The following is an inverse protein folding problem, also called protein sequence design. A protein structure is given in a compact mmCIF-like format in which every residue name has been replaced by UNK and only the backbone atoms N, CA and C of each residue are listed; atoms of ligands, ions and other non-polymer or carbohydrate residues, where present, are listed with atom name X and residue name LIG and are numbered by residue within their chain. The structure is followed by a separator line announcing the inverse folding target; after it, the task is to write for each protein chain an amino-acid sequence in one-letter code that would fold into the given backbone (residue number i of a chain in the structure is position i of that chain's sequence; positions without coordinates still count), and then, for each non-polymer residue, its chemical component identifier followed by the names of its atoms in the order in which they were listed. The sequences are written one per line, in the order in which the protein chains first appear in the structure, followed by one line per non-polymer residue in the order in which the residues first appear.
data_IF_925263036077
#
_entry.id   IF_925263036077
#
_cell.length_a   1.000
_cell.length_b   1.000
_cell.length_c   1.000
_cell.angle_alpha   90.00
_cell.angle_beta   90.00
_cell.angle_gamma   90.00
#
_symmetry.space_group_name_H-M   'P 1'
#
loop_
_entity.id
_entity.type
_entity.pdbx_description
1 polymer ?
#
# COMPACT_ATOMS: atom_id res chain seq x y z
N UNK A 1 -21.63 -43.56 33.51
CA UNK A 1 -20.48 -42.53 33.50
C UNK A 1 -20.21 -42.29 32.41
N UNK A 2 -20.81 -41.17 31.97
CA UNK A 2 -20.29 -40.62 30.60
C UNK A 2 -19.17 -40.03 30.75
N UNK A 3 -18.02 -40.40 29.46
CA UNK A 3 -16.44 -40.59 29.15
C UNK A 3 -16.30 -38.77 28.68
N UNK A 4 -15.99 -37.62 29.27
CA UNK A 4 -16.29 -36.56 28.22
C UNK A 4 -14.88 -36.88 27.86
N UNK A 5 -14.78 -36.74 25.97
CA UNK A 5 -13.68 -37.04 25.13
C UNK A 5 -12.90 -35.55 25.41
N UNK A 6 -11.82 -35.68 26.20
CA UNK A 6 -11.11 -34.21 26.04
C UNK A 6 -9.94 -34.42 24.29
N UNK A 7 -10.65 -33.56 23.43
CA UNK A 7 -10.01 -34.08 22.46
C UNK A 7 -8.22 -33.24 22.73
N UNK A 8 -7.26 -33.82 22.93
CA UNK A 8 -5.82 -33.38 22.39
C UNK A 8 -6.06 -33.32 21.06
N UNK A 9 -5.66 -31.96 21.14
CA UNK A 9 -5.43 -31.04 19.56
C UNK A 9 -3.84 -31.23 19.64
N UNK A 10 -3.39 -31.44 18.38
CA UNK A 10 -1.98 -31.54 17.85
C UNK A 10 -1.30 -30.41 17.95
N UNK A 11 0.00 -30.21 18.10
CA UNK A 11 0.55 -29.07 17.93
C UNK A 11 0.56 -28.53 16.15
N UNK A 12 0.33 -29.31 15.03
CA UNK A 12 0.36 -29.43 14.03
C UNK A 12 -0.78 -28.52 13.89
N UNK A 13 -2.32 -29.37 14.42
CA UNK A 13 -3.42 -28.85 13.94
C UNK A 13 -3.65 -27.35 14.69
N UNK A 14 -2.96 -26.73 15.93
CA UNK A 14 -3.00 -25.55 16.51
C UNK A 14 -2.63 -24.74 15.46
N UNK A 15 -1.39 -24.86 15.21
CA UNK A 15 -0.57 -23.77 14.22
C UNK A 15 -1.52 -23.97 13.03
N UNK A 16 -2.15 -24.85 12.43
CA UNK A 16 -3.02 -24.90 10.97
C UNK A 16 -4.40 -23.62 10.93
N UNK A 17 -5.17 -24.01 12.87
CA UNK A 17 -6.51 -23.13 12.67
C UNK A 17 -5.58 -21.90 12.95
N UNK A 18 -4.50 -21.49 13.62
CA UNK A 18 -4.10 -20.27 13.63
C UNK A 18 -3.71 -19.59 12.50
N UNK A 19 -2.96 -20.29 11.96
CA UNK A 19 -2.72 -19.93 10.24
C UNK A 19 -4.09 -19.48 9.34
N UNK A 20 -5.03 -20.02 8.94
CA UNK A 20 -5.94 -19.93 8.84
C UNK A 20 -6.51 -18.84 9.24
N UNK A 21 -6.83 -18.66 10.87
CA UNK A 21 -7.09 -17.61 11.84
C UNK A 21 -6.82 -15.89 11.16
N UNK A 22 -5.57 -16.22 10.93
CA UNK A 22 -4.71 -15.42 10.60
C UNK A 22 -4.89 -14.59 9.44
N UNK A 23 -4.74 -15.83 8.56
CA UNK A 23 -5.12 -15.31 6.85
C UNK A 23 -6.67 -14.70 7.26
N UNK A 24 -7.61 -15.17 7.81
CA UNK A 24 -9.01 -15.07 7.89
C UNK A 24 -8.86 -13.13 8.37
N UNK A 25 -8.50 -12.76 9.24
CA UNK A 25 -8.30 -12.14 9.90
C UNK A 25 -7.42 -10.99 9.17
N UNK A 26 -6.12 -11.22 8.02
CA UNK A 26 -5.78 -10.55 7.07
C UNK A 26 -6.92 -10.23 5.65
N UNK A 27 -7.45 -11.51 5.59
CA UNK A 27 -7.92 -11.44 4.32
C UNK A 27 -9.58 -10.02 4.79
N UNK A 28 -10.09 -9.85 6.00
CA UNK A 28 -11.10 -9.44 6.31
C UNK A 28 -10.18 -7.95 6.68
N UNK A 29 -9.20 -7.64 7.19
CA UNK A 29 -8.57 -6.39 7.36
C UNK A 29 -8.45 -5.92 5.40
N UNK A 30 -8.14 -6.71 4.84
CA UNK A 30 -8.14 -6.33 3.00
C UNK A 30 -9.22 -5.84 2.61
N UNK A 31 -10.61 -6.77 2.92
CA UNK A 31 -12.00 -6.48 2.69
C UNK A 31 -12.43 -5.16 3.56
N UNK A 32 -11.89 -4.67 4.50
CA UNK A 32 -12.45 -3.51 5.32
C UNK A 32 -11.53 -2.05 4.84
N UNK A 33 -10.13 -2.45 4.17
CA UNK A 33 -10.17 -1.21 3.38
C UNK A 33 -10.68 -1.84 2.05
N UNK A 34 -11.25 -1.15 1.43
CA UNK A 34 -11.54 -1.41 -0.04
C UNK A 34 -10.54 -0.62 -1.18
N UNK A 35 -9.15 -0.90 -1.28
CA UNK A 35 -8.01 -0.90 -1.82
C UNK A 35 -8.30 -1.88 -2.81
N UNK A 36 -8.54 -1.59 -4.12
CA UNK A 36 -7.80 -2.40 -5.19
C UNK A 36 -6.81 -1.98 -5.44
N UNK A 37 -6.17 -3.63 -6.13
CA UNK A 37 -4.29 -3.26 -6.75
C UNK A 37 -4.27 -4.15 -7.54
N UNK A 38 -3.91 -3.44 -8.40
CA UNK A 38 -3.46 -4.74 -9.94
C UNK A 38 -2.32 -4.40 -10.62
N UNK A 39 -1.99 -5.29 -11.00
CA UNK A 39 -0.86 -5.38 -11.56
C UNK A 39 -1.10 -5.95 -13.03
N UNK A 40 0.08 -4.89 -13.67
CA UNK A 40 -0.12 -5.21 -15.25
C UNK A 40 1.25 -5.60 -15.58
N UNK A 41 0.58 -6.62 -17.06
CA UNK A 41 2.04 -7.04 -17.83
C UNK A 41 3.24 -6.84 -17.84
N UNK A 42 3.51 -5.63 -17.86
CA UNK A 42 4.69 -4.58 -17.78
C UNK A 42 5.26 -4.81 -16.25
N UNK A 43 4.44 -5.27 -15.28
CA UNK A 43 5.21 -5.12 -13.70
C UNK A 43 4.83 -3.69 -13.37
N UNK A 44 3.87 -2.85 -13.78
CA UNK A 44 3.17 -1.67 -13.35
C UNK A 44 1.93 -2.49 -11.71
N UNK A 45 2.21 -1.43 -11.20
CA UNK A 45 1.32 -1.79 -9.40
C UNK A 45 0.73 -0.73 -9.36
N UNK A 46 -0.64 -1.18 -9.74
CA UNK A 46 -1.77 0.20 -9.20
C UNK A 46 -2.45 0.20 -8.28
N UNK A 47 -2.49 1.10 -7.00
CA UNK A 47 -3.24 0.71 -5.91
C UNK A 47 -4.55 2.01 -5.60
N UNK A 48 -5.33 1.90 -5.68
CA UNK A 48 -6.51 2.96 -5.73
C UNK A 48 -7.44 2.54 -3.95
N UNK A 49 -7.05 3.48 -3.63
CA UNK A 49 -7.40 3.63 -1.97
C UNK A 49 -8.95 4.68 -1.53
N UNK A 50 -9.68 3.84 -0.41
CA UNK A 50 -11.03 4.92 -0.39
C UNK A 50 -10.86 6.07 -0.32
N UNK A 51 -9.97 6.53 0.07
CA UNK A 51 -9.90 7.93 0.35
C UNK A 51 -9.58 8.40 -0.95
N UNK A 52 -9.60 8.10 -2.12
CA UNK A 52 -9.15 8.50 -3.66
C UNK A 52 -7.90 8.86 -3.87
N UNK A 53 -7.12 8.39 -3.24
CA UNK A 53 -5.79 8.61 -3.55
C UNK A 53 -5.65 7.22 -4.06
N UNK A 54 -4.55 7.54 -5.43
CA UNK A 54 -4.23 6.61 -6.10
C UNK A 54 -2.60 6.33 -6.22
N UNK A 55 -2.23 5.00 -6.18
CA UNK A 55 -0.29 5.13 -6.46
C UNK A 55 -0.13 4.49 -7.49
N UNK A 56 0.72 4.62 -8.19
CA UNK A 56 1.40 3.82 -9.07
C UNK A 56 3.22 3.51 -9.08
N UNK A 57 3.00 2.35 -9.26
CA UNK A 57 4.57 1.98 -8.38
C UNK A 57 4.99 1.22 -9.65
N UNK A 58 6.12 1.54 -10.33
CA UNK A 58 6.79 1.30 -11.49
C UNK A 58 7.84 0.50 -11.44
N UNK A 59 8.02 -0.49 -12.26
CA UNK A 59 9.15 -1.78 -12.36
C UNK A 59 10.52 -0.70 -12.10
N UNK A 60 11.15 0.34 -12.66
CA UNK A 60 11.98 1.43 -12.27
C UNK A 60 11.94 1.42 -11.16
N UNK A 61 11.48 1.64 -10.51
CA UNK A 61 11.18 2.08 -8.80
C UNK A 61 10.75 3.31 -8.77
N UNK A 62 10.23 3.87 -9.66
CA UNK A 62 9.68 5.51 -9.69
C UNK A 62 8.64 4.89 -9.02
N UNK A 63 7.63 6.09 -8.14
CA UNK A 63 6.21 5.90 -6.91
C UNK A 63 5.63 7.27 -7.97
N UNK A 64 4.48 7.13 -8.17
CA UNK A 64 3.73 7.97 -8.15
C UNK A 64 2.20 8.22 -7.34
N UNK A 65 1.64 9.08 -6.86
CA UNK A 65 0.68 9.21 -5.71
C UNK A 65 0.03 10.39 -5.95
N UNK A 66 -1.31 10.16 -6.28
CA UNK A 66 -2.35 11.21 -6.77
C UNK A 66 -3.13 11.13 -5.36
N UNK A 67 -3.42 12.28 -4.47
CA UNK A 67 -4.28 12.77 -3.86
C UNK A 67 -5.57 13.13 -4.19
N UNK A 68 -6.47 12.95 -3.53
CA UNK A 68 -7.81 13.64 -3.44
C UNK A 68 -7.67 15.24 -3.95
N UNK A 69 -7.21 15.84 -3.22
CA UNK A 69 -7.05 17.04 -3.38
C UNK A 69 -6.30 17.80 -4.45
N UNK A 70 -6.16 16.67 -5.82
CA UNK A 70 -5.64 17.07 -6.64
C UNK A 70 -3.60 17.17 -6.94
N UNK A 71 -3.58 16.55 -5.23
CA UNK A 71 -2.13 16.83 -5.12
C UNK A 71 -1.30 15.45 -6.05
N UNK A 72 -0.13 16.20 -6.77
CA UNK A 72 0.69 15.14 -7.40
C UNK A 72 2.11 14.30 -6.85
N UNK A 73 2.31 13.12 -6.33
CA UNK A 73 3.78 13.58 -6.07
C UNK A 73 4.36 12.15 -6.53
N UNK A 74 5.34 12.34 -6.74
CA UNK A 74 6.27 11.68 -8.26
C UNK A 74 7.78 11.40 -7.32
N UNK A 75 8.31 10.62 -6.84
CA UNK A 75 9.48 9.64 -6.33
C UNK A 75 10.47 8.98 -7.25
N UNK A 76 11.07 9.28 -7.27
CA UNK A 76 12.25 8.69 -8.26
C UNK A 76 13.24 7.83 -7.46
N UNK A 77 13.83 6.72 -7.96
CA UNK A 77 14.79 5.60 -6.80
C UNK A 77 15.72 6.43 -6.24
N UNK A 78 16.80 7.65 -7.16
CA UNK A 78 17.47 8.30 -7.21
C UNK A 78 17.38 9.28 -5.86
N UNK A 79 16.50 8.89 -5.27
CA UNK A 79 16.14 10.27 -3.79
C UNK A 79 15.51 11.82 -4.68
N UNK A 80 15.46 11.76 -5.72
CA UNK A 80 14.29 12.72 -6.49
C UNK A 80 13.18 12.71 -6.23
N UNK A 81 12.69 14.03 -6.02
CA UNK A 81 11.22 13.63 -5.55
C UNK A 81 10.33 15.13 -6.09
N UNK A 82 9.26 14.93 -6.67
CA UNK A 82 8.62 16.22 -7.00
C UNK A 82 6.98 16.38 -6.55
N UNK A 83 6.89 17.00 -6.07
CA UNK A 83 5.44 17.57 -5.49
C UNK A 83 4.49 18.78 -6.04
N UNK A 84 3.45 18.56 -7.30
CA UNK A 84 2.84 19.26 -7.39
C UNK A 84 1.39 19.24 -6.78
N UNK A 85 1.23 20.67 -6.24
CA UNK A 85 -0.42 20.84 -5.70
C UNK A 85 -1.40 21.36 -6.54
N UNK A 86 -2.53 21.30 -5.88
CA UNK A 86 -3.51 21.99 -6.69
C UNK A 86 -3.54 23.39 -7.19
N UNK A 87 -3.16 24.25 -6.42
CA UNK A 87 -2.94 25.39 -6.31
C UNK A 87 -1.54 25.86 -7.33
N UNK A 88 -1.19 24.96 -8.06
CA UNK A 88 -0.20 25.44 -9.09
C UNK A 88 1.39 25.81 -8.12
N UNK A 89 1.84 25.18 -7.42
CA UNK A 89 3.11 25.34 -6.19
C UNK A 89 3.34 24.01 -7.01
N UNK A 90 4.72 23.61 -7.17
CA UNK A 90 5.82 22.61 -7.50
C UNK A 90 6.31 23.07 -6.67
N UNK A 91 6.93 21.73 -5.51
CA UNK A 91 7.66 21.22 -4.66
C UNK A 91 8.86 20.67 -5.20
N UNK A 92 10.11 20.78 -5.27
CA UNK A 92 11.25 19.84 -5.61
C UNK A 92 11.91 19.73 -4.77
N UNK A 93 12.50 18.52 -3.95
CA UNK A 93 12.98 17.74 -3.49
C UNK A 93 14.63 17.44 -3.86
N UNK A 94 15.88 17.51 -3.78
CA UNK A 94 16.74 16.61 -4.03
C UNK A 94 17.15 15.95 -3.42
N UNK A 95 18.26 14.73 -3.98
CA UNK A 95 18.50 13.75 -2.59
C UNK A 95 19.75 14.14 -1.59
N UNK A 96 20.47 15.65 -2.06
CA UNK A 96 21.13 16.01 -1.28
C UNK A 96 20.62 17.02 0.39
N UNK A 97 19.34 16.89 0.08
CA UNK A 97 17.87 17.39 1.01
C UNK A 97 17.80 18.51 0.75
N UNK A 98 17.96 19.25 -0.53
CA UNK A 98 17.82 20.59 -0.53
C UNK A 98 16.47 20.24 -1.34
N UNK A 99 15.94 21.58 -1.08
CA UNK A 99 14.17 21.89 -1.77
C UNK A 99 14.05 23.03 -1.93
N UNK A 100 13.63 23.16 -3.03
CA UNK A 100 12.85 24.08 -4.17
C UNK A 100 11.45 24.35 -4.29
N UNK A 101 10.44 25.17 -3.94
CA UNK A 101 9.32 25.63 -4.37
C UNK A 101 8.89 26.66 -5.24
N UNK A 102 8.91 26.12 -6.31
CA UNK A 102 8.26 27.01 -7.52
C UNK A 102 6.95 27.49 -7.81
N UNK A 103 6.27 28.54 -7.98
CA UNK A 103 4.77 28.66 -8.30
C UNK A 103 5.29 28.91 -9.66
N UNK A 104 3.99 28.25 -10.42
CA UNK A 104 3.66 28.30 -11.97
C UNK A 104 2.89 29.88 -12.12
#
# INVERSE_FOLDING_TARGET
PFRLNVYTFTFLEYIFISLINTLFLFFSLLLANKTTHTTHRDGLEIYEFPNKQVEHHYPSGKKEIMFADGTKKIMFPDGFNETRFSDGVRLIEYPNGERQVTRS
#
